data_IF_347635966524
#
_entry.id   IF_347635966524
#
_cell.length_a   1.000
_cell.length_b   1.000
_cell.length_c   1.000
_cell.angle_alpha   90.00
_cell.angle_beta   90.00
_cell.angle_gamma   90.00
#
_symmetry.space_group_name_H-M   'P 1'
#
loop_
_entity.id
_entity.type
_entity.pdbx_description
1 polymer ?
#
# COMPACT_ATOMS: atom_id res chain seq x y z
N UNK A 1 -25.63 4.74 -12.16
CA UNK A 1 -24.31 5.69 -12.20
C UNK A 1 -24.72 6.73 -11.65
N UNK A 2 -24.06 6.87 -10.44
CA UNK A 2 -23.97 8.11 -9.91
C UNK A 2 -22.22 8.55 -9.77
N UNK A 3 -21.64 9.27 -10.34
CA UNK A 3 -20.88 9.60 -10.37
C UNK A 3 -20.31 10.78 -9.03
N UNK A 4 -20.29 10.45 -7.91
CA UNK A 4 -20.23 10.88 -6.50
C UNK A 4 -19.20 11.82 -6.61
N UNK A 5 -19.93 13.00 -6.04
CA UNK A 5 -19.35 14.30 -6.60
C UNK A 5 -17.88 14.49 -5.63
N UNK A 6 -16.82 15.01 -6.73
CA UNK A 6 -15.74 15.51 -6.05
C UNK A 6 -15.59 16.52 -4.98
N UNK A 7 -14.98 16.28 -4.16
CA UNK A 7 -14.73 17.51 -2.93
C UNK A 7 -14.74 18.28 -3.62
N UNK A 8 -15.62 19.11 -3.11
CA UNK A 8 -15.17 20.80 -2.78
C UNK A 8 -14.18 21.76 -2.63
N UNK A 9 -13.38 22.04 -3.34
CA UNK A 9 -12.26 22.52 -3.33
C UNK A 9 -11.55 22.94 -2.00
N UNK A 10 -10.33 22.85 -1.51
CA UNK A 10 -9.73 23.05 -0.81
C UNK A 10 -9.69 22.42 0.98
N UNK A 11 -9.79 20.86 0.84
CA UNK A 11 -9.66 20.59 2.34
C UNK A 11 -8.39 19.56 1.75
N UNK A 12 -7.80 20.07 2.90
CA UNK A 12 -6.30 19.84 3.19
C UNK A 12 -6.07 18.76 3.51
N UNK A 13 -6.08 17.35 2.86
CA UNK A 13 -5.69 15.96 3.46
C UNK A 13 -4.56 15.80 4.30
N UNK A 14 -4.56 15.92 5.54
CA UNK A 14 -3.49 15.88 6.49
C UNK A 14 -3.83 14.55 7.31
N UNK A 15 -2.23 14.53 7.42
CA UNK A 15 -2.13 12.88 8.47
C UNK A 15 -2.29 13.40 9.43
N UNK A 16 -3.45 12.28 10.42
CA UNK A 16 -3.92 12.37 11.59
C UNK A 16 -2.48 11.99 12.68
N UNK A 17 -2.60 12.80 13.83
CA UNK A 17 -1.13 12.78 14.48
C UNK A 17 -1.47 12.17 15.81
N UNK A 18 -0.72 10.98 16.42
CA UNK A 18 -0.93 10.33 17.57
C UNK A 18 -0.24 11.91 18.68
N UNK A 19 0.56 12.48 18.35
CA UNK A 19 0.84 13.52 19.60
C UNK A 19 2.03 14.08 18.79
N UNK A 20 2.38 15.04 19.28
CA UNK A 20 3.70 16.13 19.68
C UNK A 20 5.19 14.94 19.31
N UNK A 21 5.83 14.77 18.21
CA UNK A 21 7.00 14.12 18.14
C UNK A 21 8.43 15.18 18.67
N UNK A 22 8.56 13.91 19.64
CA UNK A 22 9.66 14.56 20.71
C UNK A 22 11.46 13.73 20.98
N UNK A 23 11.22 12.86 20.40
CA UNK A 23 12.14 12.30 20.25
C UNK A 23 13.01 12.48 18.92
N UNK A 24 14.51 12.88 19.09
CA UNK A 24 15.03 12.71 17.57
C UNK A 24 15.32 11.75 16.51
N UNK A 25 14.99 11.97 15.58
CA UNK A 25 15.58 10.58 14.96
C UNK A 25 16.62 9.85 14.91
N UNK A 26 17.02 8.74 14.83
CA UNK A 26 18.31 8.12 14.82
C UNK A 26 18.13 8.45 13.21
N UNK A 27 17.98 8.78 12.45
CA UNK A 27 18.50 9.16 11.16
C UNK A 27 18.73 10.20 10.66
N UNK A 28 20.20 10.46 10.19
CA UNK A 28 20.97 11.58 9.48
C UNK A 28 20.03 12.87 9.48
N UNK A 29 20.03 14.23 9.90
CA UNK A 29 19.16 15.57 9.64
C UNK A 29 19.41 16.15 8.18
N UNK A 30 20.17 15.00 7.30
CA UNK A 30 20.36 15.71 6.18
C UNK A 30 19.69 14.99 5.28
N UNK A 31 18.95 13.51 5.97
CA UNK A 31 17.85 12.82 5.32
C UNK A 31 16.41 13.23 5.39
N UNK A 32 16.21 14.07 6.46
CA UNK A 32 15.20 14.88 7.25
C UNK A 32 14.08 15.44 6.03
N UNK A 33 13.24 15.22 5.60
CA UNK A 33 11.68 15.64 5.50
C UNK A 33 11.23 17.16 6.06
N UNK A 34 11.35 18.03 5.79
CA UNK A 34 11.11 19.34 6.23
C UNK A 34 9.47 19.17 6.14
N UNK A 35 8.66 19.65 7.46
CA UNK A 35 7.36 18.98 7.53
C UNK A 35 6.33 20.06 6.59
N UNK A 36 6.54 20.99 6.12
CA UNK A 36 6.03 22.32 5.35
C UNK A 36 5.74 22.06 3.93
N UNK A 37 6.50 21.22 3.16
CA UNK A 37 6.59 20.58 2.09
C UNK A 37 5.52 19.83 1.66
N UNK A 38 4.65 19.95 0.12
CA UNK A 38 3.74 19.24 0.35
C UNK A 38 3.66 18.90 -1.59
N UNK A 39 3.07 17.99 -1.88
CA UNK A 39 3.25 17.01 -3.16
C UNK A 39 1.89 18.00 -3.30
N UNK A 40 1.90 18.25 -4.74
CA UNK A 40 0.57 18.36 -5.72
C UNK A 40 0.04 17.49 -6.24
N UNK A 41 -1.05 17.12 -6.40
CA UNK A 41 -1.41 15.63 -6.99
C UNK A 41 -1.99 15.83 -8.61
N UNK A 42 -2.40 16.91 -8.65
CA UNK A 42 -2.50 17.04 -10.21
C UNK A 42 -2.11 18.55 -10.21
N UNK A 43 -1.26 18.49 -11.90
CA UNK A 43 -0.81 19.50 -12.07
C UNK A 43 -1.77 20.31 -13.24
N UNK A 44 -3.00 19.89 -13.56
CA UNK A 44 -3.51 20.33 -14.96
C UNK A 44 -4.38 21.06 -13.45
N UNK A 45 -4.33 22.36 -14.45
CA UNK A 45 -5.15 23.57 -14.12
C UNK A 45 -6.54 23.96 -14.24
N UNK A 46 -7.73 23.22 -13.37
CA UNK A 46 -9.04 23.58 -14.41
C UNK A 46 -9.35 25.25 -14.04
N UNK A 47 -10.12 25.30 -15.31
CA UNK A 47 -10.26 26.90 -15.40
C UNK A 47 -11.25 26.95 -14.73
N UNK A 48 -11.25 27.60 -13.38
CA UNK A 48 -12.25 28.16 -12.29
C UNK A 48 -12.79 29.18 -12.92
N UNK A 49 -14.27 29.51 -12.94
CA UNK A 49 -14.22 30.24 -12.96
C UNK A 49 -13.84 31.85 -12.13
N UNK A 50 -14.10 33.17 -12.35
CA UNK A 50 -13.07 34.55 -11.80
C UNK A 50 -13.59 34.50 -10.34
N UNK A 51 -12.80 34.16 -9.66
CA UNK A 51 -13.32 34.45 -8.24
C UNK A 51 -12.46 33.90 -6.96
N UNK A 52 -12.53 32.85 -6.87
CA UNK A 52 -11.20 32.04 -5.88
C UNK A 52 -10.21 31.05 -6.64
N UNK A 53 -9.62 31.55 -6.69
CA UNK A 53 -8.16 29.67 -7.29
C UNK A 53 -8.51 28.87 -6.13
N UNK A 54 -8.73 27.74 -6.41
CA UNK A 54 -8.96 26.57 -6.03
C UNK A 54 -7.37 26.15 -5.86
N UNK A 55 -6.60 26.10 -4.76
CA UNK A 55 -5.32 25.41 -3.98
C UNK A 55 -5.34 23.98 -4.32
N UNK A 56 -4.25 23.52 -5.51
CA UNK A 56 -4.25 22.26 -5.91
C UNK A 56 -4.25 21.59 -5.11
N UNK A 57 -5.17 20.02 -4.90
CA UNK A 57 -5.09 19.48 -4.02
C UNK A 57 -3.90 18.48 -3.40
N UNK A 58 -3.00 18.35 -2.24
CA UNK A 58 -2.08 18.19 -2.04
C UNK A 58 -1.83 17.75 -0.85
N UNK A 59 -0.93 16.96 -0.76
CA UNK A 59 -0.83 15.39 0.27
C UNK A 59 0.75 16.08 1.03
N UNK A 60 0.71 16.07 2.38
CA UNK A 60 2.36 16.28 3.07
C UNK A 60 3.27 15.36 2.06
N UNK A 61 4.48 15.69 2.48
CA UNK A 61 5.97 15.03 1.70
C UNK A 61 6.15 14.01 2.52
N UNK A 62 6.09 12.76 1.82
CA UNK A 62 6.49 11.36 2.52
C UNK A 62 7.69 11.69 2.98
N UNK A 63 8.66 11.00 3.75
CA UNK A 63 10.32 10.40 4.09
C UNK A 63 10.59 11.17 5.63
N UNK A 64 11.59 10.63 5.91
CA UNK A 64 12.01 10.86 7.46
C UNK A 64 12.07 12.32 7.73
N UNK A 65 11.67 12.28 9.36
CA UNK A 65 11.38 13.72 9.86
C UNK A 65 12.67 13.68 11.10
N UNK A 66 12.83 14.72 11.19
CA UNK A 66 13.98 14.95 12.36
C UNK A 66 13.62 14.31 13.44
N UNK A 67 12.24 14.61 14.02
CA UNK A 67 11.59 14.24 15.02
C UNK A 67 10.58 13.30 15.12
N UNK A 68 10.77 11.93 15.49
CA UNK A 68 9.71 10.97 15.52
C UNK A 68 8.72 10.46 17.44
N UNK A 69 7.93 10.37 17.55
CA UNK A 69 7.14 10.24 18.45
C UNK A 69 7.21 8.52 19.44
N UNK A 70 7.34 7.41 18.46
CA UNK A 70 7.81 6.52 19.02
C UNK A 70 9.55 6.44 19.85
N UNK A 71 9.87 6.20 20.73
CA UNK A 71 11.35 5.66 21.15
C UNK A 71 11.37 4.00 20.26
N UNK A 72 12.25 4.52 19.59
CA UNK A 72 12.92 2.83 18.33
C UNK A 72 13.06 2.22 19.32
N UNK A 73 13.69 2.00 20.64
CA UNK A 73 14.19 0.80 21.32
C UNK A 73 12.92 0.59 22.24
N UNK A 74 11.83 1.18 22.44
CA UNK A 74 10.82 0.59 23.08
C UNK A 74 9.49 0.00 22.04
N UNK A 75 9.99 0.64 20.82
CA UNK A 75 8.65 0.51 19.48
C UNK A 75 9.00 -1.48 18.81
N UNK A 76 8.00 -1.30 19.03
CA UNK A 76 7.39 -3.12 18.21
C UNK A 76 6.63 -3.21 16.95
N UNK A 77 6.86 -2.65 15.78
CA UNK A 77 6.34 -2.96 14.80
C UNK A 77 5.76 -4.28 14.16
N UNK A 78 4.43 -4.41 13.28
CA UNK A 78 3.66 -5.35 13.04
C UNK A 78 3.51 -4.82 11.79
N UNK A 79 3.85 -6.02 10.73
CA UNK A 79 3.61 -6.44 9.02
C UNK A 79 2.35 -7.22 9.12
N UNK A 80 1.59 -6.57 8.20
CA UNK A 80 0.02 -7.86 7.80
C UNK A 80 0.04 -7.28 6.33
N UNK A 81 0.00 -8.90 5.36
CA UNK A 81 -0.69 -8.47 4.40
C UNK A 81 -2.23 -9.39 3.58
N UNK A 82 -2.77 -8.14 3.27
CA UNK A 82 -4.38 -8.99 2.73
C UNK A 82 -4.87 -8.62 1.40
N UNK A 83 -5.64 -9.57 1.01
CA UNK A 83 -6.37 -9.41 -0.68
C UNK A 83 -5.72 -10.25 -1.12
N UNK A 84 -5.62 -10.29 -2.32
CA UNK A 84 -5.08 -10.79 -4.00
C UNK A 84 -3.28 -10.60 -3.72
N UNK A 85 -2.78 -11.27 -4.27
CA UNK A 85 -1.57 -11.39 -4.34
C UNK A 85 -0.91 -10.39 -5.49
N UNK A 86 -0.11 -9.63 -5.42
CA UNK A 86 0.74 -8.41 -6.47
C UNK A 86 2.54 -8.36 -6.43
N UNK A 87 2.83 -8.52 -7.61
CA UNK A 87 4.36 -8.07 -7.47
C UNK A 87 4.57 -7.43 -6.78
N UNK A 88 5.69 -7.48 -5.92
CA UNK A 88 6.39 -6.61 -4.65
C UNK A 88 5.86 -6.55 -3.35
N UNK A 89 4.93 -7.40 -3.21
CA UNK A 89 4.53 -7.36 -1.65
C UNK A 89 5.78 -8.04 -0.52
N UNK A 90 6.46 -8.74 -1.66
CA UNK A 90 7.58 -9.59 -0.37
C UNK A 90 8.75 -8.02 -0.36
N UNK A 91 9.07 -7.43 -1.50
CA UNK A 91 10.07 -5.93 -1.30
C UNK A 91 9.40 -4.91 -0.48
N UNK A 92 8.38 -4.82 -0.51
CA UNK A 92 7.08 -3.97 0.51
C UNK A 92 7.84 -4.35 2.11
N UNK A 93 7.51 -6.05 2.46
CA UNK A 93 7.90 -6.77 3.53
C UNK A 93 9.40 -6.25 4.24
N UNK A 94 10.18 -6.45 3.08
CA UNK A 94 11.64 -6.59 3.18
C UNK A 94 12.32 -5.27 3.77
N UNK A 95 11.50 -4.31 2.91
CA UNK A 95 11.68 -2.66 3.21
C UNK A 95 11.51 -1.98 4.80
N UNK A 96 10.28 -2.62 4.89
CA UNK A 96 9.93 -2.24 6.34
C UNK A 96 10.60 -2.91 7.27
N UNK A 97 10.76 -4.48 7.47
CA UNK A 97 12.03 -5.15 8.25
C UNK A 97 13.62 -4.14 8.00
N UNK A 98 13.81 -4.24 7.28
CA UNK A 98 15.45 -3.72 7.05
C UNK A 98 15.90 -2.25 7.18
N UNK A 99 14.82 -1.36 6.88
CA UNK A 99 14.51 0.08 7.60
C UNK A 99 14.12 -0.13 8.83
N UNK A 100 13.30 -0.48 9.36
CA UNK A 100 12.94 -0.57 11.22
C UNK A 100 14.51 -0.97 11.98
N UNK A 101 14.65 -2.26 11.41
CA UNK A 101 15.88 -2.84 12.05
C UNK A 101 17.58 -2.19 12.02
N UNK A 102 17.91 -1.14 10.73
CA UNK A 102 19.09 -0.74 10.39
C UNK A 102 18.89 0.40 10.58
N UNK A 103 17.86 1.58 10.16
CA UNK A 103 17.66 2.85 9.80
C UNK A 103 17.23 3.07 11.14
N UNK A 104 15.91 2.53 12.15
CA UNK A 104 15.73 3.34 13.61
C UNK A 104 16.11 2.01 14.69
N UNK A 105 16.78 1.07 13.97
CA UNK A 105 17.19 -0.13 15.74
C UNK A 105 16.32 -0.42 16.24
N UNK A 106 14.60 -0.70 15.65
CA UNK A 106 13.60 -1.02 16.31
C UNK A 106 13.91 -2.48 16.92
N UNK A 107 13.84 -3.01 18.04
CA UNK A 107 14.18 -4.26 18.60
C UNK A 107 13.82 -5.63 17.99
N UNK A 108 12.31 -5.46 17.40
CA UNK A 108 10.99 -6.03 17.31
C UNK A 108 9.99 -5.99 16.26
N UNK A 109 9.52 -6.63 15.09
CA UNK A 109 9.07 -6.59 13.89
C UNK A 109 8.35 -7.89 13.78
N UNK A 110 7.22 -7.76 13.99
CA UNK A 110 6.26 -9.19 13.94
C UNK A 110 6.00 -8.87 12.26
N UNK A 111 5.53 -10.22 12.02
CA UNK A 111 5.17 -10.88 10.45
C UNK A 111 3.39 -11.62 10.71
N UNK A 112 2.53 -10.83 11.16
CA UNK A 112 0.96 -11.29 11.44
C UNK A 112 0.62 -12.17 10.14
N UNK A 113 0.72 -13.70 10.34
CA UNK A 113 0.19 -14.25 8.84
C UNK A 113 -1.10 -14.65 8.61
N UNK A 114 -1.26 -15.02 7.38
CA UNK A 114 -2.69 -14.96 6.87
C UNK A 114 -4.00 -14.33 6.57
N UNK A 115 -3.28 -12.87 7.19
CA UNK A 115 -4.34 -11.57 6.83
C UNK A 115 -4.70 -11.17 8.10
N UNK A 116 -5.90 -10.49 8.06
CA UNK A 116 -6.21 -10.00 9.07
C UNK A 116 -6.65 -11.43 10.63
N UNK A 117 -7.14 -12.55 9.38
CA UNK A 117 -7.85 -13.34 10.26
C UNK A 117 -6.54 -14.27 11.99
N UNK A 118 -4.99 -13.34 10.91
CA UNK A 118 -3.68 -13.92 11.98
C UNK A 118 -3.74 -13.44 13.36
N UNK A 119 -4.57 -11.91 13.41
CA UNK A 119 -4.94 -11.24 14.66
C UNK A 119 -6.00 -11.94 15.47
N UNK A 120 -6.54 -12.76 14.66
CA UNK A 120 -7.88 -13.30 15.38
C UNK A 120 -8.13 -14.88 16.36
N UNK A 121 -8.08 -14.90 17.27
CA UNK A 121 -7.81 -16.45 17.79
C UNK A 121 -8.27 -17.44 18.05
N UNK A 122 -9.69 -17.47 17.14
CA UNK A 122 -10.27 -18.43 16.73
C UNK A 122 -9.22 -19.19 16.01
N UNK A 123 -8.52 -18.61 14.68
CA UNK A 123 -8.13 -19.18 13.69
C UNK A 123 -6.76 -19.69 14.00
N UNK A 124 -6.50 -19.58 15.40
CA UNK A 124 -4.84 -19.92 16.18
C UNK A 124 -3.75 -19.98 15.28
N UNK A 125 -3.22 -19.70 14.46
CA UNK A 125 -2.21 -19.16 13.70
C UNK A 125 -1.40 -17.91 14.05
N UNK A 126 0.21 -18.35 14.16
CA UNK A 126 1.28 -18.08 14.91
C UNK A 126 1.60 -16.60 14.35
N UNK A 127 2.26 -16.02 15.46
CA UNK A 127 2.80 -14.64 14.61
C UNK A 127 4.34 -14.98 14.48
N UNK A 128 5.24 -14.33 13.27
CA UNK A 128 6.25 -14.87 12.97
C UNK A 128 7.33 -13.66 13.62
N UNK A 129 8.14 -13.79 14.45
CA UNK A 129 9.44 -12.61 14.51
C UNK A 129 9.90 -12.15 13.08
N UNK A 130 10.47 -11.49 12.88
CA UNK A 130 11.20 -11.23 11.17
C UNK A 130 12.23 -10.27 11.55
N UNK A 131 13.44 -11.02 11.57
CA UNK A 131 14.86 -10.02 11.63
C UNK A 131 15.34 -10.13 10.53
N UNK A 132 15.97 -9.35 9.73
CA UNK A 132 17.08 -9.19 8.53
C UNK A 132 17.48 -10.45 7.85
N UNK A 133 17.82 -10.94 8.48
CA UNK A 133 18.22 -12.47 7.74
C UNK A 133 17.04 -13.80 7.30
N UNK A 134 15.41 -13.15 7.58
CA UNK A 134 14.42 -13.84 6.91
C UNK A 134 13.97 -12.81 6.17
N UNK A 135 14.12 -11.67 6.08
CA UNK A 135 13.88 -11.53 4.81
C UNK A 135 14.82 -11.04 3.39
N UNK A 136 16.13 -11.50 3.58
CA UNK A 136 17.38 -10.83 2.76
C UNK A 136 17.04 -11.12 1.21
N UNK A 137 17.01 -12.73 0.90
CA UNK A 137 16.15 -12.95 -0.23
C UNK A 137 14.71 -13.03 -0.73
N UNK A 138 13.66 -12.61 0.08
CA UNK A 138 12.41 -12.84 -0.10
C UNK A 138 11.68 -12.03 -1.13
N UNK A 139 12.60 -10.93 -1.90
CA UNK A 139 12.10 -9.77 -2.79
C UNK A 139 12.61 -10.83 -4.21
N UNK A 140 13.04 -12.15 -4.09
CA UNK A 140 13.25 -12.99 -5.42
C UNK A 140 11.91 -13.72 -5.48
N UNK A 141 11.43 -14.11 -4.71
CA UNK A 141 10.15 -14.51 -4.94
C UNK A 141 8.90 -13.97 -4.89
N UNK A 142 7.69 -14.13 -5.55
CA UNK A 142 6.32 -13.89 -5.94
C UNK A 142 5.44 -14.21 -4.61
N UNK A 143 4.90 -13.46 -4.66
CA UNK A 143 3.82 -13.78 -3.52
C UNK A 143 3.84 -12.99 -2.04
N UNK A 144 3.76 -13.85 -0.73
CA UNK A 144 3.76 -13.41 0.36
C UNK A 144 4.53 -14.17 1.63
N UNK A 145 5.64 -14.06 2.37
CA UNK A 145 6.17 -14.98 3.29
C UNK A 145 5.10 -15.10 4.00
N UNK A 146 4.09 -13.73 4.50
CA UNK A 146 3.28 -13.89 5.18
C UNK A 146 1.75 -14.41 5.24
N UNK A 147 1.77 -15.04 3.90
CA UNK A 147 0.47 -15.36 3.50
C UNK A 147 -0.58 -14.32 3.44
N UNK A 148 -1.77 -14.64 2.87
CA UNK A 148 -3.06 -13.50 2.93
C UNK A 148 -4.46 -14.17 3.10
N UNK A 149 -5.44 -13.34 3.63
CA UNK A 149 -6.74 -13.80 3.50
C UNK A 149 -7.64 -12.45 2.97
N UNK A 150 -9.07 -12.94 2.90
CA UNK A 150 -9.84 -11.97 2.57
C UNK A 150 -11.18 -11.84 3.71
N UNK A 151 -11.92 -11.19 3.58
CA UNK A 151 -13.20 -10.85 4.16
C UNK A 151 -12.83 -9.65 5.20
N UNK A 152 -13.47 -9.32 5.89
CA UNK A 152 -13.72 -8.35 6.72
C UNK A 152 -13.31 -9.53 8.11
N UNK A 153 -12.33 -8.57 9.40
CA UNK A 153 -12.62 -8.92 10.52
C UNK A 153 -12.79 -7.91 11.91
N UNK A 154 -13.02 -8.34 13.36
CA UNK A 154 -13.76 -7.32 14.03
C UNK A 154 -12.18 -6.38 14.12
N UNK A 155 -12.47 -5.20 14.12
CA UNK A 155 -11.74 -4.67 14.05
C UNK A 155 -11.33 -4.20 16.11
N UNK A 156 -12.68 -4.59 16.74
CA UNK A 156 -12.39 -4.44 18.11
C UNK A 156 -11.46 -6.16 18.22
N UNK A 157 -11.44 -7.27 17.99
CA UNK A 157 -10.61 -8.21 18.08
C UNK A 157 -9.11 -8.17 17.70
N UNK A 158 -9.02 -7.24 16.46
CA UNK A 158 -7.82 -6.93 16.11
C UNK A 158 -6.97 -5.65 16.77
N UNK A 159 -7.36 -4.92 17.55
CA UNK A 159 -7.46 -3.96 18.41
C UNK A 159 -6.73 -4.58 19.48
N UNK A 160 -7.55 -5.19 20.31
CA UNK A 160 -7.52 -6.56 21.29
C UNK A 160 -6.14 -6.82 21.47
N UNK A 161 -5.96 -7.69 19.69
CA UNK A 161 -4.81 -8.21 19.72
C UNK A 161 -3.34 -7.63 19.54
N UNK A 162 -3.35 -6.22 18.78
CA UNK A 162 -2.86 -5.70 18.94
C UNK A 162 -1.80 -4.60 20.41
N UNK A 163 -2.82 -5.03 21.34
CA UNK A 163 -2.87 -4.42 23.09
C UNK A 163 -1.75 -5.56 23.35
N UNK A 164 -1.97 -6.93 23.00
CA UNK A 164 -1.71 -7.82 23.80
C UNK A 164 -0.49 -8.26 22.93
N UNK A 165 0.04 -7.87 21.78
CA UNK A 165 1.30 -7.99 21.42
C UNK A 165 1.95 -6.79 21.57
N UNK A 166 1.12 -6.05 22.31
CA UNK A 166 2.43 -4.33 22.61
C UNK A 166 2.88 -3.68 21.25
N UNK A 167 1.88 -4.01 20.38
CA UNK A 167 2.40 -3.45 18.94
C UNK A 167 2.38 -1.53 19.28
N UNK A 168 3.41 -1.02 18.61
CA UNK A 168 3.52 0.58 18.66
C UNK A 168 2.99 0.77 17.44
N UNK A 169 3.42 -0.01 16.52
CA UNK A 169 3.46 0.64 14.84
C UNK A 169 2.63 -0.68 13.79
N UNK A 170 1.81 -0.22 13.32
CA UNK A 170 1.06 -1.50 12.42
C UNK A 170 1.03 -1.00 10.61
N UNK A 171 1.44 -1.89 10.21
CA UNK A 171 1.94 -1.90 8.71
C UNK A 171 0.82 -2.78 7.88
N UNK A 172 -0.12 -2.36 7.06
CA UNK A 172 -1.43 -3.05 6.79
C UNK A 172 -1.29 -2.56 5.09
N UNK A 173 -0.84 -3.90 4.48
CA UNK A 173 -0.68 -3.87 2.95
C UNK A 173 -1.67 -4.66 2.30
N UNK A 174 -2.67 -3.47 1.72
CA UNK A 174 -3.80 -4.46 0.80
C UNK A 174 -4.25 -3.43 0.00
N UNK A 175 -5.82 -3.74 -0.43
CA UNK A 175 -6.01 -3.22 -1.42
C UNK A 175 -7.46 -2.03 -0.30
N UNK A 176 -8.11 -1.35 -1.46
CA UNK A 176 -9.17 -0.72 -0.76
C UNK A 176 -9.75 -1.10 0.09
N UNK A 177 -10.38 -2.01 0.48
CA UNK A 177 -11.09 -3.27 1.53
C UNK A 177 -10.16 -3.41 2.47
N UNK A 178 -8.97 -3.11 2.19
CA UNK A 178 -7.70 -3.11 3.21
C UNK A 178 -7.45 -1.86 3.89
N UNK A 179 -7.45 -0.24 3.13
CA UNK A 179 -7.48 0.72 3.25
C UNK A 179 -8.92 1.17 4.44
N UNK A 180 -9.98 0.57 4.29
CA UNK A 180 -11.26 0.67 4.73
C UNK A 180 -11.32 -0.13 6.10
N UNK A 181 -10.68 -1.03 6.55
CA UNK A 181 -10.36 -1.87 7.26
C UNK A 181 -9.73 -1.63 8.37
N UNK A 182 -7.88 -0.66 7.58
CA UNK A 182 -7.05 0.02 8.50
C UNK A 182 -7.77 1.05 9.01
N UNK A 183 -8.64 1.90 8.65
CA UNK A 183 -9.45 3.29 9.00
C UNK A 183 -10.42 3.20 9.97
N UNK A 184 -10.46 1.80 10.25
CA UNK A 184 -11.85 1.40 11.18
C UNK A 184 -11.01 0.72 12.25
N UNK A 185 -9.57 0.15 12.45
CA UNK A 185 -8.97 -0.49 12.98
C UNK A 185 -8.39 0.81 13.54
N UNK A 186 -8.25 1.93 13.14
CA UNK A 186 -6.98 3.38 13.38
C UNK A 186 -8.44 3.81 14.40
N UNK A 187 -9.73 3.63 14.24
CA UNK A 187 -10.77 3.94 14.44
C UNK A 187 -11.03 3.89 16.39
N UNK A 188 -11.04 2.03 16.08
CA UNK A 188 -11.51 1.44 17.56
C UNK A 188 -10.30 1.62 18.30
N UNK A 189 -9.10 1.79 17.82
CA UNK A 189 -7.74 1.68 18.30
C UNK A 189 -7.99 3.54 18.96
N UNK A 190 -8.23 4.03 18.66
CA UNK A 190 -8.16 5.94 19.12
C UNK A 190 -9.10 5.91 20.25
N UNK A 191 -10.44 5.26 19.87
CA UNK A 191 -11.85 5.12 20.90
C UNK A 191 -11.13 4.55 22.19
N UNK A 192 -10.37 3.42 22.06
CA UNK A 192 -9.72 2.84 23.16
C UNK A 192 -8.86 3.76 23.81
N UNK A 193 -8.29 5.08 23.36
CA UNK A 193 -7.19 6.03 24.13
C UNK A 193 -5.98 5.46 24.06
N UNK A 194 -5.63 4.25 23.05
CA UNK A 194 -4.33 3.95 22.47
C UNK A 194 -3.81 4.41 21.56
N UNK A 195 -2.34 4.65 21.62
CA UNK A 195 -1.26 5.11 21.18
C UNK A 195 -0.66 4.25 19.68
N UNK A 196 -0.90 3.44 18.87
CA UNK A 196 -0.76 2.85 18.23
C UNK A 196 -1.18 3.22 16.44
N UNK A 197 0.27 2.89 15.74
CA UNK A 197 0.29 3.95 14.49
C UNK A 197 -0.66 2.99 13.48
N UNK A 198 -1.64 2.99 12.83
CA UNK A 198 -2.06 2.46 11.79
C UNK A 198 -1.53 2.98 10.42
N UNK A 199 -0.56 2.00 9.46
CA UNK A 199 0.21 2.72 8.48
C UNK A 199 -0.82 1.43 6.83
N UNK A 200 -1.18 2.30 6.40
CA UNK A 200 -1.46 1.63 5.25
C UNK A 200 -1.00 1.72 4.19
N UNK A 201 -0.47 0.62 3.27
CA UNK A 201 -0.03 0.57 2.03
C UNK A 201 -0.54 0.06 0.84
N UNK A 202 -0.95 1.38 0.38
CA UNK A 202 -2.03 0.49 -0.84
C UNK A 202 -1.32 -0.72 -1.70
N UNK A 203 -2.04 -1.52 -2.47
CA UNK A 203 -1.80 -2.55 -3.09
C UNK A 203 -2.74 -2.98 -3.79
N UNK A 204 -2.96 -2.44 -4.95
CA UNK A 204 -3.43 -3.01 -5.89
C UNK A 204 -2.77 -3.70 -7.68
N UNK A 205 -2.87 -4.91 -8.03
CA UNK A 205 -2.16 -5.20 -9.60
C UNK A 205 -3.28 -4.02 -10.67
N UNK A 206 -3.92 -3.82 -10.44
CA UNK A 206 -4.95 -3.13 -11.27
C UNK A 206 -4.83 -1.54 -11.57
N UNK A 207 -4.54 -1.13 -10.25
CA UNK A 207 -3.86 0.18 -10.42
C UNK A 207 -5.46 1.45 -10.19
N UNK A 208 -5.99 1.31 -9.56
CA UNK A 208 -7.40 1.51 -9.25
C UNK A 208 -7.78 2.09 -8.35
N UNK A 209 -6.43 2.24 -7.14
CA UNK A 209 -6.88 2.94 -6.09
C UNK A 209 -6.71 4.49 -6.36
N UNK A 210 -7.50 5.25 -6.15
CA UNK A 210 -7.76 7.14 -5.92
C UNK A 210 -6.71 7.43 -5.12
N UNK A 211 -5.88 8.69 -5.91
CA UNK A 211 -4.73 9.02 -5.83
C UNK A 211 -3.81 8.33 -5.59
N UNK A 212 -3.57 7.26 -6.10
CA UNK A 212 -1.94 6.41 -6.64
C UNK A 212 -2.02 6.75 -7.83
N UNK A 213 -0.86 7.30 -8.42
CA UNK A 213 -0.75 7.12 -10.02
C UNK A 213 -0.36 5.64 -10.59
N UNK A 214 0.96 5.23 -9.73
CA UNK A 214 1.34 4.27 -9.77
C UNK A 214 1.33 3.37 -8.52
N UNK A 215 0.85 1.77 -8.83
CA UNK A 215 0.77 1.01 -7.37
C UNK A 215 1.85 -0.04 -7.71
N UNK A 216 2.65 -0.54 -7.07
CA UNK A 216 3.49 -1.60 -7.31
C UNK A 216 3.46 -3.00 -7.19
N UNK A 217 3.73 -3.36 -8.56
CA UNK A 217 3.50 -4.57 -9.32
C UNK A 217 2.50 -4.26 -10.79
N UNK A 218 1.80 -3.30 -10.62
CA UNK A 218 0.82 -3.03 -11.84
C UNK A 218 1.83 -3.12 -13.20
N UNK A 219 3.32 -2.44 -13.28
CA UNK A 219 4.03 -2.34 -14.67
C UNK A 219 4.78 -3.68 -14.60
N UNK A 220 4.79 -4.50 -13.95
CA UNK A 220 4.98 -6.51 -13.61
C UNK A 220 3.90 -6.68 -14.83
N UNK A 221 2.89 -6.19 -14.55
CA UNK A 221 1.51 -6.98 -15.20
C UNK A 221 1.33 -6.84 -15.97
N UNK A 222 1.63 -5.54 -16.58
CA UNK A 222 1.74 -4.86 -18.08
C UNK A 222 2.55 -5.29 -18.48
N UNK A 223 3.88 -5.92 -18.27
CA UNK A 223 5.32 -5.99 -18.99
C UNK A 223 5.07 -7.91 -19.18
N UNK A 224 4.53 -8.46 -18.74
CA UNK A 224 3.49 -9.97 -18.82
C UNK A 224 2.61 -9.98 -19.86
N UNK A 225 1.80 -9.11 -19.74
CA UNK A 225 0.40 -9.09 -20.12
C UNK A 225 1.38 -8.89 -21.90
N UNK A 226 2.30 -7.92 -22.30
CA UNK A 226 2.69 -7.49 -23.11
C UNK A 226 3.69 -9.28 -23.68
N UNK A 227 4.15 -10.07 -23.26
CA UNK A 227 4.87 -11.27 -23.45
C UNK A 227 2.79 -11.90 -24.21
N UNK A 228 2.26 -12.33 -23.57
CA UNK A 228 1.16 -12.74 -23.99
C UNK A 228 0.39 -12.05 -24.71
N UNK A 229 0.61 -11.09 -25.67
CA UNK A 229 0.26 -10.11 -26.51
C UNK A 229 1.34 -10.56 -27.48
N UNK A 230 1.91 -10.73 -27.35
CA UNK A 230 3.06 -11.31 -28.81
C UNK A 230 2.43 -12.78 -28.96
N UNK A 231 2.73 -13.75 -27.85
CA UNK A 231 2.37 -14.81 -28.41
C UNK A 231 1.59 -15.28 -29.45
N UNK A 232 0.18 -14.57 -28.87
CA UNK A 232 -1.48 -14.81 -29.14
C UNK A 232 -1.18 -13.92 -30.26
N UNK A 233 -0.29 -13.10 -30.91
CA UNK A 233 -0.35 -11.94 -32.65
C UNK A 233 0.66 -12.88 -32.77
N UNK A 234 1.51 -13.63 -32.70
CA UNK A 234 2.27 -14.66 -33.88
C UNK A 234 1.29 -15.63 -33.87
N UNK A 235 0.82 -16.25 -33.21
CA UNK A 235 -0.42 -17.52 -33.49
C UNK A 235 -1.18 -17.20 -34.57
N UNK A 236 -1.69 -15.82 -34.60
CA UNK A 236 -3.05 -15.37 -35.24
C UNK A 236 -2.33 -14.96 -36.52
N UNK A 237 -0.90 -14.25 -36.58
CA UNK A 237 -1.16 -14.19 -37.79
C UNK A 237 -0.08 -15.50 -38.73
N UNK A 238 -0.02 -16.61 -37.84
CA UNK A 238 0.25 -17.71 -38.84
C UNK A 238 -0.98 -18.61 -39.37
N UNK A 239 -1.98 -18.29 -39.67
CA UNK A 239 -3.34 -18.57 -39.91
C UNK A 239 -4.13 -17.50 -40.89
N UNK A 240 -4.75 -18.06 -41.57
CA UNK A 240 -6.01 -17.21 -42.62
C UNK A 240 -6.87 -16.85 -41.50
N UNK A 241 -6.89 -15.31 -41.62
CA UNK A 241 -8.01 -15.16 -40.93
C UNK A 241 -7.74 -14.87 -39.12
N UNK A 242 -6.96 -15.44 -38.76
CA UNK A 242 -6.61 -16.06 -37.42
C UNK A 242 -6.85 -14.77 -36.54
N UNK A 243 -7.42 -14.64 -35.01
CA UNK A 243 -7.86 -13.88 -33.99
C UNK A 243 -7.52 -14.49 -33.43
N UNK A 244 -6.92 -13.35 -32.60
CA UNK A 244 -5.75 -14.07 -31.29
C UNK A 244 -6.53 -12.48 -30.03
N UNK A 245 -7.24 -13.69 -28.79
CA UNK A 245 -7.85 -12.75 -27.78
C UNK A 245 -7.08 -13.01 -26.80
N UNK A 246 -6.50 -12.00 -26.19
CA UNK A 246 -6.13 -12.33 -24.44
C UNK A 246 -6.66 -11.77 -23.62
N UNK A 247 -7.40 -12.17 -22.57
CA UNK A 247 -8.15 -11.87 -21.41
C UNK A 247 -7.13 -11.65 -20.34
N UNK A 248 -7.15 -10.34 -19.34
CA UNK A 248 -6.29 -9.70 -18.77
C UNK A 248 -6.87 -9.48 -17.52
N UNK A 249 -5.98 -9.79 -16.75
CA UNK A 249 -6.60 -9.11 -15.04
C UNK A 249 -6.98 -7.16 -15.46
N UNK A 250 -8.10 -7.15 -14.09
CA UNK A 250 -8.61 -5.90 -13.90
C UNK A 250 -9.72 -5.78 -13.66
N UNK A 251 -10.13 -6.97 -13.57
CA UNK A 251 -11.67 -6.54 -12.50
C UNK A 251 -12.28 -5.47 -13.35
N UNK A 252 -12.74 -4.42 -12.60
CA UNK A 252 -13.58 -3.54 -13.18
C UNK A 252 -12.79 -1.77 -13.66
N UNK A 253 -11.60 -2.22 -13.68
CA UNK A 253 -10.49 -1.39 -14.57
C UNK A 253 -10.03 -1.84 -15.77
N UNK A 254 -9.72 -1.19 -16.51
CA UNK A 254 -9.06 -1.32 -18.18
C UNK A 254 -7.65 -0.92 -18.16
N UNK A 255 -6.96 -0.77 -16.70
CA UNK A 255 -5.69 -0.19 -16.97
C UNK A 255 -4.46 -0.54 -17.33
N UNK A 256 -4.43 -2.26 -16.99
CA UNK A 256 -3.51 -3.24 -17.21
C UNK A 256 -3.93 -3.49 -18.68
N UNK A 257 -4.85 -3.59 -19.57
CA UNK A 257 -5.61 -4.03 -20.91
C UNK A 257 -4.86 -2.53 -21.54
N UNK A 258 -5.64 -1.48 -21.41
CA UNK A 258 -5.01 -0.05 -22.09
C UNK A 258 -2.98 -0.23 -22.09
N UNK A 259 -2.19 -0.09 -20.59
CA UNK A 259 -1.22 0.01 -21.00
C UNK A 259 -0.32 -0.65 -21.55
N UNK A 260 -0.93 -2.22 -21.58
CA UNK A 260 0.08 -3.16 -22.39
C UNK A 260 -0.61 -3.02 -23.89
N UNK A 261 -1.85 -2.82 -24.33
CA UNK A 261 -1.89 -2.42 -25.39
C UNK A 261 -1.19 -1.13 -26.12
N UNK A 262 -1.04 0.26 -25.33
CA UNK A 262 -0.05 1.17 -25.49
C UNK A 262 1.01 0.70 -25.74
N UNK A 263 2.18 -0.30 -25.22
CA UNK A 263 3.35 -1.12 -25.52
C UNK A 263 3.41 -1.83 -26.90
N UNK A 264 2.40 -2.05 -27.15
CA UNK A 264 1.96 -3.56 -28.48
C UNK A 264 1.30 -3.21 -29.91
N UNK A 265 2.01 -2.48 -30.85
CA UNK A 265 1.55 -1.87 -31.69
C UNK A 265 0.71 -2.72 -32.67
N UNK A 266 0.91 -4.20 -32.17
CA UNK A 266 -0.31 -5.35 -32.58
C UNK A 266 -1.49 -5.56 -32.56
N UNK A 267 -1.84 -4.90 -31.08
CA UNK A 267 -3.12 -4.89 -30.61
C UNK A 267 -4.17 -4.23 -31.55
N UNK A 268 -5.28 -4.43 -32.10
CA UNK A 268 -6.39 -4.16 -32.82
C UNK A 268 -7.59 -3.41 -32.42
N UNK A 269 -7.64 -4.20 -31.08
CA UNK A 269 -8.75 -3.72 -30.26
C UNK A 269 -8.39 -3.89 -28.74
N UNK A 270 -9.06 -2.75 -28.05
CA UNK A 270 -8.88 -3.31 -26.20
C UNK A 270 -10.42 -2.80 -25.92
#
# INVERSE_FOLDING_TARGET
NTCEATPSAAQEIRIQSLGTPEIDSPLSRNLATGGERRVVFTVDEELVDEGAAPRPMSFELAGPRDRIYFDPSKTKCAIVTCGGLCPGINDVIRAIVMTAYNAYRVPSVLGIRYGLQGFIPSYRYDVRELAPRDVEGIHEFGGTILGTSRGPQSSSEIATALERLNISALFIIGGDGTMKAAASIQQEVARRGKHISIVGIPKTIDNDINFIPHSFGFETAVDKAADAIRCAHIEAASVFNGIGIVKLMGRESGFIAANASLSMREVNFV
#
